data_IF_254145968868
#
_entry.id   IF_254145968868
#
_cell.length_a   1.000
_cell.length_b   1.000
_cell.length_c   1.000
_cell.angle_alpha   90.00
_cell.angle_beta   90.00
_cell.angle_gamma   90.00
#
_symmetry.space_group_name_H-M   'P 1'
#
loop_
_entity.id
_entity.type
_entity.pdbx_description
1 polymer ?
#
# COMPACT_ATOMS: atom_id res chain seq x y z
N UNK A 1 19.62 3.77 5.95
CA UNK A 1 19.93 2.43 5.19
C UNK A 1 18.70 2.06 4.22
N UNK A 2 18.34 1.91 3.43
CA UNK A 2 17.35 1.12 2.43
C UNK A 2 17.15 -0.69 2.44
N UNK A 3 15.86 -0.68 2.48
CA UNK A 3 15.86 -2.21 2.17
C UNK A 3 16.91 -3.08 1.27
N UNK A 4 16.96 -2.30 0.12
CA UNK A 4 17.63 -2.87 -0.74
C UNK A 4 19.07 -2.94 -0.72
N UNK A 5 19.44 -3.78 -0.26
CA UNK A 5 21.13 -4.08 0.07
C UNK A 5 22.01 -3.02 -0.08
N UNK A 6 22.42 -2.43 1.36
CA UNK A 6 23.34 -1.02 1.32
C UNK A 6 24.55 -0.98 0.69
N UNK A 7 24.71 -2.19 0.06
CA UNK A 7 26.06 -2.18 -0.84
C UNK A 7 25.75 -1.75 -2.60
N UNK A 8 24.96 -1.51 -3.13
CA UNK A 8 24.68 -1.64 -4.22
C UNK A 8 23.79 -0.60 -4.79
N UNK A 9 22.98 0.62 -4.06
CA UNK A 9 22.73 1.94 -4.28
C UNK A 9 23.21 2.86 -3.60
N UNK A 10 23.30 3.90 -4.50
CA UNK A 10 23.93 5.14 -3.33
C UNK A 10 22.70 6.11 -2.71
N UNK A 11 23.12 6.57 -1.43
CA UNK A 11 21.78 7.11 -1.16
C UNK A 11 21.16 8.34 -1.51
N UNK A 12 21.56 8.97 -2.93
CA UNK A 12 20.89 10.05 -3.58
C UNK A 12 20.30 9.27 -4.40
N UNK A 13 21.00 8.18 -5.24
CA UNK A 13 20.08 7.07 -6.20
C UNK A 13 19.04 6.84 -5.84
N UNK A 14 18.84 6.35 -4.53
CA UNK A 14 17.79 5.44 -3.67
C UNK A 14 16.60 6.50 -3.36
N UNK A 15 16.54 7.63 -3.22
CA UNK A 15 15.73 8.72 -3.31
C UNK A 15 15.38 9.13 -4.70
N UNK A 16 15.97 9.06 -5.95
CA UNK A 16 15.32 8.98 -7.07
C UNK A 16 14.93 8.26 -7.42
N UNK A 17 15.20 7.06 -6.91
CA UNK A 17 14.34 5.54 -7.36
C UNK A 17 13.29 5.52 -6.28
N UNK A 18 13.21 5.72 -5.25
CA UNK A 18 11.82 6.06 -4.34
C UNK A 18 10.41 7.32 -4.55
N UNK A 19 11.04 8.06 -5.43
CA UNK A 19 10.60 9.28 -5.90
C UNK A 19 9.90 8.34 -7.55
N UNK A 20 10.45 7.80 -7.96
CA UNK A 20 9.92 7.27 -9.28
C UNK A 20 9.19 6.09 -9.19
N UNK A 21 8.89 5.06 -8.12
CA UNK A 21 8.28 4.40 -7.25
C UNK A 21 6.99 4.88 -7.15
N UNK A 22 7.12 6.12 -6.24
CA UNK A 22 6.20 6.65 -5.78
C UNK A 22 5.54 7.31 -7.04
N UNK A 23 6.12 7.77 -7.99
CA UNK A 23 5.42 8.15 -9.39
C UNK A 23 4.22 7.54 -9.90
N UNK A 24 5.13 6.05 -10.52
CA UNK A 24 4.39 4.79 -10.66
C UNK A 24 3.07 4.01 -9.81
N UNK A 25 3.32 4.30 -8.64
CA UNK A 25 2.01 3.94 -8.07
C UNK A 25 1.58 4.47 -8.06
N UNK A 26 1.00 6.38 -7.91
CA UNK A 26 0.18 7.15 -8.17
C UNK A 26 -0.65 7.04 -9.12
N UNK A 27 -0.09 6.67 -10.66
CA UNK A 27 0.26 6.10 -11.63
C UNK A 27 -0.92 4.73 -11.91
N UNK A 28 -0.78 3.81 -10.91
CA UNK A 28 -1.52 2.82 -11.23
C UNK A 28 -2.24 2.65 -10.13
N UNK A 29 -2.32 3.58 -9.60
CA UNK A 29 -4.05 3.94 -8.27
C UNK A 29 -4.81 4.60 -9.44
N UNK A 30 -4.64 5.71 -10.01
CA UNK A 30 -5.28 6.35 -11.11
C UNK A 30 -6.09 5.24 -11.97
N UNK A 31 -4.80 4.64 -12.46
CA UNK A 31 -5.31 3.37 -13.28
C UNK A 31 -6.67 2.84 -12.73
N UNK A 32 -6.89 2.33 -11.61
CA UNK A 32 -7.63 1.47 -10.80
C UNK A 32 -8.49 2.20 -10.77
N UNK A 33 -8.72 3.25 -10.59
CA UNK A 33 -9.66 4.03 -10.60
C UNK A 33 -10.30 4.92 -8.90
N UNK A 34 -8.87 4.89 -8.21
CA UNK A 34 -8.99 6.04 -7.08
C UNK A 34 -9.19 7.06 -7.48
N UNK A 35 -9.38 7.43 -7.91
CA UNK A 35 -8.96 8.86 -8.47
C UNK A 35 -10.88 9.75 -8.62
N UNK A 36 -11.70 8.54 -8.68
CA UNK A 36 -13.30 8.58 -8.99
C UNK A 36 -13.67 8.18 -7.11
N UNK A 37 -14.50 9.00 -6.42
CA UNK A 37 -14.66 9.08 -4.90
C UNK A 37 -16.19 8.59 -5.62
N UNK A 38 -16.67 8.33 -6.86
CA UNK A 38 -18.13 7.60 -7.14
C UNK A 38 -17.35 5.67 -6.59
N UNK A 39 -16.22 5.31 -7.24
CA UNK A 39 -15.97 4.52 -7.14
C UNK A 39 -14.88 3.80 -5.06
N UNK A 40 -15.22 5.32 -4.67
CA UNK A 40 -14.63 4.87 -3.21
C UNK A 40 -15.70 4.74 -2.40
N UNK A 41 -16.94 5.44 -2.78
CA UNK A 41 -18.03 5.39 -1.94
C UNK A 41 -18.61 4.02 -2.54
N UNK A 42 -18.74 3.97 -3.92
CA UNK A 42 -19.44 2.57 -4.53
C UNK A 42 -18.96 0.88 -3.51
N UNK A 43 -17.97 1.24 -2.96
CA UNK A 43 -17.70 0.10 -1.69
C UNK A 43 -18.74 0.04 -0.93
N UNK A 44 -18.57 1.32 -0.05
CA UNK A 44 -19.98 1.45 1.52
C UNK A 44 -21.10 1.14 0.50
N UNK A 45 -21.66 1.13 -0.36
CA UNK A 45 -22.70 1.32 -1.03
C UNK A 45 -22.95 0.01 -1.23
N UNK A 46 -21.91 -0.85 -1.43
CA UNK A 46 -22.00 -2.22 -1.64
C UNK A 46 -22.34 -2.57 -3.75
N UNK A 47 -21.97 -1.43 -4.11
CA UNK A 47 -22.57 -1.84 -5.49
C UNK A 47 -20.95 -1.48 -6.39
N UNK A 48 -19.65 -1.07 -6.19
CA UNK A 48 -18.31 -1.24 -6.55
C UNK A 48 -17.40 -1.84 -5.21
N UNK A 49 -17.02 -3.36 -5.80
CA UNK A 49 -15.56 -3.97 -5.42
C UNK A 49 -14.27 -3.16 -5.66
N UNK A 50 -14.60 -3.08 -6.77
CA UNK A 50 -12.97 -2.67 -6.66
C UNK A 50 -11.99 -2.47 -5.90
N UNK A 51 -12.67 -1.46 -5.00
CA UNK A 51 -11.12 -1.31 -3.86
C UNK A 51 -10.59 -2.30 -3.06
N UNK A 52 -11.80 -3.26 -2.84
CA UNK A 52 -11.28 -4.35 -1.94
C UNK A 52 -10.49 -5.21 -2.80
N UNK A 53 -10.75 -5.38 -4.15
CA UNK A 53 -10.35 -6.25 -5.02
C UNK A 53 -9.00 -6.04 -4.99
N UNK A 54 -8.69 -4.88 -5.08
CA UNK A 54 -7.34 -4.07 -5.54
C UNK A 54 -6.36 -4.68 -4.73
N UNK A 55 -6.80 -4.30 -3.22
CA UNK A 55 -5.83 -4.14 -2.07
C UNK A 55 -5.81 -5.63 -1.87
N UNK A 56 -6.63 -6.87 -2.05
CA UNK A 56 -6.96 -8.08 -1.45
C UNK A 56 -5.84 -8.77 -2.49
N UNK A 57 -5.71 -8.30 -3.77
CA UNK A 57 -4.94 -9.23 -4.97
C UNK A 57 -3.12 -8.39 -4.76
N UNK A 58 -3.13 -6.91 -4.59
CA UNK A 58 -2.30 -6.24 -4.49
C UNK A 58 -1.25 -6.92 -2.93
N UNK A 59 -2.37 -6.59 -1.85
CA UNK A 59 -1.42 -7.29 -0.71
C UNK A 59 -1.00 -8.62 -0.94
N UNK A 60 -1.59 -9.61 -1.46
CA UNK A 60 -0.97 -10.79 -2.16
C UNK A 60 0.56 -11.39 -2.78
N UNK A 61 -0.35 -10.50 -3.81
CA UNK A 61 1.32 -10.32 -4.62
C UNK A 61 2.33 -9.42 -4.02
N UNK A 62 2.09 -9.01 -2.87
CA UNK A 62 3.33 -7.74 -2.18
C UNK A 62 3.78 -8.98 -1.78
N UNK A 63 3.00 -10.18 -0.57
CA UNK A 63 3.43 -11.10 0.34
C UNK A 63 4.58 -12.27 -1.00
N UNK A 64 4.08 -12.47 -1.83
CA UNK A 64 4.76 -13.50 -2.55
C UNK A 64 6.48 -12.73 -3.26
N UNK A 65 5.85 -11.68 -3.51
CA UNK A 65 6.85 -10.38 -4.27
C UNK A 65 8.39 -10.72 -2.86
N UNK A 66 7.88 -9.90 -1.57
CA UNK A 66 8.38 -9.96 -0.30
C UNK A 66 9.00 -11.12 0.28
N UNK A 67 8.69 -12.42 0.10
CA UNK A 67 9.44 -13.85 -0.25
C UNK A 67 10.48 -13.78 -0.78
N UNK A 68 10.20 -13.72 -2.38
CA UNK A 68 10.47 -13.78 -3.41
C UNK A 68 11.96 -13.00 -3.01
N UNK A 69 11.48 -11.58 -2.92
CA UNK A 69 12.98 -11.06 -2.82
C UNK A 69 14.02 -11.34 -1.55
N UNK A 70 13.43 -12.11 -0.50
CA UNK A 70 14.08 -12.42 0.67
C UNK A 70 14.65 -13.71 0.29
N UNK A 71 14.08 -14.07 -0.59
CA UNK A 71 14.81 -15.62 -1.02
C UNK A 71 16.05 -15.41 -1.92
N UNK A 72 16.28 -14.42 -3.07
CA UNK A 72 17.20 -14.05 -3.56
C UNK A 72 18.44 -12.98 -2.83
N UNK A 73 18.31 -13.22 -1.51
CA UNK A 73 19.23 -12.01 -1.05
C UNK A 73 18.76 -10.80 -1.15
N UNK A 74 17.66 -10.27 -1.86
CA UNK A 74 17.74 -8.49 -2.68
C UNK A 74 17.45 -7.99 -1.05
N UNK A 75 16.60 -8.61 0.15
CA UNK A 75 15.82 -8.11 1.10
C UNK A 75 16.28 -8.22 2.51
N UNK A 76 16.67 -7.68 3.14
CA UNK A 76 16.90 -8.49 4.77
C UNK A 76 15.63 -8.26 5.71
N UNK A 77 15.13 -8.92 5.76
CA UNK A 77 13.95 -8.58 6.93
C UNK A 77 14.08 -8.52 8.08
N UNK A 78 15.33 -8.46 8.57
CA UNK A 78 16.01 -8.16 10.23
C UNK A 78 15.66 -6.27 10.12
N UNK A 79 16.04 -5.95 8.55
CA UNK A 79 16.15 -4.23 8.83
C UNK A 79 14.79 -3.35 8.30
N UNK A 80 13.49 -4.97 8.18
CA UNK A 80 12.32 -4.32 8.16
C UNK A 80 11.51 -4.27 9.49
N UNK A 81 10.92 -3.19 9.50
CA UNK A 81 10.13 -3.18 10.71
C UNK A 81 8.72 -3.40 10.31
N UNK A 82 8.38 -4.50 11.11
CA UNK A 82 7.18 -5.07 11.16
C UNK A 82 6.17 -4.63 12.58
N UNK A 83 4.82 -3.92 11.93
CA UNK A 83 4.31 -3.17 13.30
C UNK A 83 3.40 -3.99 14.17
N UNK A 84 3.68 -4.21 15.36
CA UNK A 84 2.92 -4.57 16.48
C UNK A 84 1.06 -4.28 15.74
N UNK A 85 0.34 -5.63 16.06
CA UNK A 85 -1.10 -5.86 15.90
C UNK A 85 -1.70 -4.93 16.88
N UNK A 86 -2.12 -3.62 16.39
CA UNK A 86 -3.13 -2.57 17.40
C UNK A 86 -4.56 -2.91 16.93
N UNK A 87 -5.46 -4.30 17.18
CA UNK A 87 -6.50 -4.51 16.84
C UNK A 87 -7.86 -3.39 17.16
N UNK A 88 -7.43 -3.17 18.38
CA UNK A 88 -8.70 -2.38 19.63
C UNK A 88 -8.43 -1.27 18.44
N UNK A 89 -6.74 -0.57 18.30
CA UNK A 89 -6.78 0.89 17.24
C UNK A 89 -7.14 0.73 15.99
N UNK A 90 -7.04 -0.31 15.26
CA UNK A 90 -7.66 -0.42 13.83
C UNK A 90 -8.56 -0.33 13.83
N UNK A 91 -9.29 -0.83 14.41
CA UNK A 91 -11.07 -1.42 14.45
C UNK A 91 -11.56 0.30 14.22
N UNK A 92 -11.13 1.13 15.55
CA UNK A 92 -11.97 1.91 16.10
C UNK A 92 -11.60 3.39 15.41
N UNK A 93 -10.22 3.28 14.72
CA UNK A 93 -9.62 4.37 13.74
C UNK A 93 -10.60 3.60 12.07
N UNK A 94 -10.26 2.36 11.74
CA UNK A 94 -11.34 2.30 10.91
C UNK A 94 -12.93 2.29 10.38
N UNK A 95 -13.61 2.54 11.84
CA UNK A 95 -15.25 2.99 12.14
C UNK A 95 -15.24 4.51 11.34
N UNK A 96 -14.14 5.48 12.46
CA UNK A 96 -14.17 7.01 12.12
C UNK A 96 -13.77 7.17 10.90
N UNK A 97 -12.80 6.62 10.27
CA UNK A 97 -12.55 6.67 8.77
C UNK A 97 -13.77 6.64 7.76
N UNK A 98 -14.43 5.53 8.33
CA UNK A 98 -15.53 5.19 7.29
C UNK A 98 -16.71 6.19 7.10
N UNK A 99 -17.00 6.42 8.59
CA UNK A 99 -17.95 7.11 8.93
C UNK A 99 -17.60 8.74 8.50
N UNK A 100 -16.31 9.47 8.32
CA UNK A 100 -15.95 10.65 7.84
C UNK A 100 -15.58 10.21 6.10
N UNK A 101 -15.76 9.37 5.02
CA UNK A 101 -15.98 8.86 4.07
C UNK A 101 -16.95 9.33 3.69
N UNK A 102 -18.18 8.43 4.55
CA UNK A 102 -19.90 8.80 4.21
C UNK A 102 -19.89 9.52 4.44
N UNK A 103 -19.87 11.06 5.52
CA UNK A 103 -20.38 11.93 5.51
C UNK A 103 -19.91 13.11 4.39
N UNK A 104 -18.37 13.26 4.64
CA UNK A 104 -17.47 13.94 3.52
C UNK A 104 -17.88 13.85 2.01
N UNK A 105 -19.02 12.77 1.65
CA UNK A 105 -19.46 12.90 0.45
C UNK A 105 -18.75 11.86 -0.67
N UNK A 106 -17.11 11.40 0.35
CA UNK A 106 -15.92 10.71 -0.67
C UNK A 106 -16.33 9.45 -1.06
#
# INVERSE_FOLDING_TARGET
MGPLVPDIISDNLNLIIALLIGMSFGAILEQAGFSTSKKLVGLFYGYDFVVLRVFFTAGIVAMIGVMGFVHYGLIDINLIYINPTFLWSAIIGGLIMGLGFVIGGF
#
